data_IF_873218953545
#
_entry.id   IF_873218953545
#
_cell.length_a   1.000
_cell.length_b   1.000
_cell.length_c   1.000
_cell.angle_alpha   90.00
_cell.angle_beta   90.00
_cell.angle_gamma   90.00
#
_symmetry.space_group_name_H-M   'P 1'
#
loop_
_entity.id
_entity.type
_entity.pdbx_description
1 polymer ?
#
# COMPACT_ATOMS: atom_id res chain seq x y z
N UNK A 1 -2.15 -13.53 29.58
CA UNK A 1 -1.59 -12.48 28.41
C UNK A 1 -2.89 -11.58 27.36
N UNK A 2 -2.54 -10.05 27.88
CA UNK A 2 -3.51 -9.11 27.45
C UNK A 2 -2.86 -8.92 25.75
N UNK A 3 -3.74 -9.79 24.94
CA UNK A 3 -3.40 -10.03 23.20
C UNK A 3 -4.00 -8.06 23.86
N UNK A 4 -3.32 -7.45 23.44
CA UNK A 4 -3.36 -5.76 23.23
C UNK A 4 -3.59 -5.86 21.75
N UNK A 5 -4.67 -5.81 20.80
CA UNK A 5 -4.96 -5.63 19.83
C UNK A 5 -4.35 -4.92 19.42
N UNK A 6 -3.27 -5.56 18.57
CA UNK A 6 -2.27 -4.30 17.66
C UNK A 6 -3.47 -3.79 16.94
N UNK A 7 -4.25 -2.66 17.43
CA UNK A 7 -4.26 -1.73 16.16
C UNK A 7 -3.77 -1.48 15.42
N UNK A 8 -3.03 -2.02 14.14
CA UNK A 8 -1.90 -1.96 13.27
C UNK A 8 -2.60 -0.36 12.83
N UNK A 9 -2.74 0.54 13.37
CA UNK A 9 -3.37 1.92 13.10
C UNK A 9 -1.67 2.16 11.88
N UNK A 10 -2.29 2.33 11.00
CA UNK A 10 -1.40 2.31 9.84
C UNK A 10 -1.22 4.15 10.00
N UNK A 11 0.56 4.02 10.53
CA UNK A 11 1.24 5.33 10.45
C UNK A 11 1.05 5.95 9.36
N UNK A 12 0.09 6.76 9.06
CA UNK A 12 -0.21 7.18 7.65
C UNK A 12 1.26 8.11 8.09
N UNK A 13 2.56 7.11 6.85
CA UNK A 13 3.56 8.37 6.48
C UNK A 13 2.39 8.92 5.51
N UNK A 14 2.30 10.50 5.66
CA UNK A 14 1.33 10.85 4.58
C UNK A 14 2.55 11.22 3.35
N UNK A 15 2.75 10.68 3.01
CA UNK A 15 3.35 10.58 2.08
C UNK A 15 2.63 10.41 0.32
N UNK A 16 2.44 11.22 0.10
CA UNK A 16 1.75 11.66 -1.41
C UNK A 16 2.08 9.83 -2.71
N UNK A 17 1.66 9.06 -2.19
CA UNK A 17 1.76 8.00 -2.92
C UNK A 17 1.03 7.78 -4.50
N UNK A 18 1.29 8.79 -5.55
CA UNK A 18 1.35 9.20 -6.78
C UNK A 18 2.06 8.36 -7.81
N UNK A 19 2.06 8.85 -9.43
CA UNK A 19 2.65 8.90 -10.27
C UNK A 19 3.89 9.26 -10.19
N UNK A 20 4.40 10.38 -9.44
CA UNK A 20 5.50 11.07 -9.82
C UNK A 20 6.08 10.25 -8.28
N UNK A 21 5.90 9.76 -7.48
CA UNK A 21 6.67 8.86 -6.35
C UNK A 21 6.68 7.79 -7.30
N UNK A 22 6.06 7.04 -7.50
CA UNK A 22 6.28 5.84 -7.97
C UNK A 22 7.25 5.71 -9.14
N UNK A 23 7.65 6.31 -9.64
CA UNK A 23 8.42 6.94 -11.25
C UNK A 23 10.00 7.31 -10.70
N UNK A 24 10.07 7.36 -9.25
CA UNK A 24 11.51 7.66 -8.55
C UNK A 24 12.30 6.09 -8.68
N UNK A 25 11.20 4.99 -8.58
CA UNK A 25 12.24 4.03 -8.12
C UNK A 25 12.60 3.22 -9.70
N UNK A 26 13.46 3.05 -9.39
CA UNK A 26 14.35 1.88 -10.53
C UNK A 26 13.10 0.89 -11.33
N UNK A 27 12.92 1.11 -12.39
CA UNK A 27 12.23 -0.08 -13.21
C UNK A 27 10.73 0.55 -13.50
N UNK A 28 10.62 2.02 -12.87
CA UNK A 28 9.23 2.67 -13.11
C UNK A 28 9.93 4.19 -13.63
N UNK A 29 11.04 4.39 -14.04
CA UNK A 29 11.15 5.83 -14.83
C UNK A 29 10.47 6.16 -15.85
N UNK A 30 10.67 5.30 -17.15
CA UNK A 30 10.16 5.98 -18.13
C UNK A 30 8.38 5.13 -18.36
N UNK A 31 7.63 5.11 -16.98
CA UNK A 31 6.49 5.05 -17.03
C UNK A 31 5.93 5.88 -17.78
N UNK A 32 4.08 5.73 -18.96
CA UNK A 32 3.70 6.95 -18.52
C UNK A 32 2.95 7.10 -17.43
N UNK A 33 2.46 8.27 -17.14
CA UNK A 33 1.29 8.40 -15.94
C UNK A 33 0.14 7.53 -15.80
N UNK A 34 -0.37 7.30 -16.69
CA UNK A 34 -1.50 6.48 -17.14
C UNK A 34 -1.04 4.87 -16.55
N UNK A 35 0.58 4.10 -16.79
CA UNK A 35 0.66 2.70 -16.20
C UNK A 35 1.44 3.15 -15.13
N UNK A 36 1.59 3.72 -14.07
CA UNK A 36 2.28 4.39 -13.15
C UNK A 36 0.90 4.51 -12.06
N UNK A 37 -0.24 5.02 -12.15
CA UNK A 37 -1.68 5.29 -11.47
C UNK A 37 -2.13 3.81 -11.85
N UNK A 38 -2.33 3.03 -12.65
CA UNK A 38 -2.66 1.63 -12.88
C UNK A 38 -2.02 0.81 -11.53
N UNK A 39 -0.71 0.79 -11.39
CA UNK A 39 0.34 0.35 -10.50
C UNK A 39 -0.06 0.98 -9.40
N UNK A 40 -0.26 1.56 -9.13
CA UNK A 40 -0.69 2.28 -7.50
C UNK A 40 -2.17 1.62 -7.35
N UNK A 41 -3.07 1.71 -8.27
CA UNK A 41 -4.46 0.87 -7.92
C UNK A 41 -4.15 -0.79 -7.38
N UNK A 42 -3.63 -1.58 -8.49
CA UNK A 42 -3.21 -2.82 -8.03
C UNK A 42 -2.52 -2.66 -6.49
N UNK A 43 -1.54 -1.89 -6.27
CA UNK A 43 -0.41 -2.25 -4.87
C UNK A 43 -1.76 -1.59 -3.60
N UNK A 44 -2.60 -0.80 -4.32
CA UNK A 44 -3.48 -0.64 -2.88
C UNK A 44 -4.41 -1.93 -3.10
N UNK A 45 -5.05 -1.95 -4.10
CA UNK A 45 -6.25 -3.89 -3.82
C UNK A 45 -4.79 -4.59 -3.07
N UNK A 46 -4.05 -4.79 -3.21
CA UNK A 46 -3.26 -5.64 -2.72
C UNK A 46 -3.07 -5.27 -1.29
N UNK A 47 -2.59 -4.53 -0.95
CA UNK A 47 -2.21 -3.69 0.34
C UNK A 47 -4.26 -3.78 1.22
N UNK A 48 -5.12 -3.86 0.82
CA UNK A 48 -6.38 -3.88 1.22
C UNK A 48 -6.68 -5.38 1.51
N UNK A 49 -6.58 -5.96 0.50
CA UNK A 49 -6.34 -8.11 0.61
C UNK A 49 -5.34 -8.55 1.49
N UNK A 50 -4.54 -7.72 2.20
CA UNK A 50 -3.54 -8.52 2.67
C UNK A 50 -3.81 -7.79 4.17
N UNK A 51 -4.04 -6.78 4.53
CA UNK A 51 -4.88 -5.88 5.59
C UNK A 51 -6.15 -7.02 5.76
N UNK A 52 -6.87 -7.07 4.85
CA UNK A 52 -8.03 -7.92 5.56
C UNK A 52 -7.73 -9.40 6.16
N UNK A 53 -6.60 -10.25 4.98
CA UNK A 53 -6.46 -11.81 5.29
C UNK A 53 -5.79 -11.31 7.00
N UNK A 54 -4.57 -10.48 7.59
CA UNK A 54 -3.94 -10.81 8.51
C UNK A 54 -5.08 -10.29 9.77
N UNK A 55 -6.07 -9.19 9.58
CA UNK A 55 -7.13 -9.09 10.45
C UNK A 55 -8.16 -10.18 11.04
N UNK A 56 -8.29 -11.31 9.39
CA UNK A 56 -9.00 -12.01 9.67
C UNK A 56 -8.78 -13.17 10.55
N UNK A 57 -7.49 -13.47 10.19
CA UNK A 57 -6.32 -14.57 10.65
C UNK A 57 -6.08 -14.82 12.14
N UNK A 58 -5.63 -12.98 12.80
CA UNK A 58 -5.71 -13.23 13.87
C UNK A 58 -6.62 -12.83 14.93
N UNK A 59 -7.74 -13.53 14.99
CA UNK A 59 -8.54 -14.36 15.74
C UNK A 59 -8.40 -15.91 16.47
#
# INVERSE_FOLDING_TARGET
MDMSKVLIEPKQKNGTFNSTWLKTFKGFEDYSEEEAERILDQLRELANIVCCHVQKTGT
#
